data_IF_732763002591
#
_entry.id   IF_732763002591
#
_cell.length_a   1.000
_cell.length_b   1.000
_cell.length_c   1.000
_cell.angle_alpha   90.00
_cell.angle_beta   90.00
_cell.angle_gamma   90.00
#
_symmetry.space_group_name_H-M   'P 1'
#
loop_
_entity.id
_entity.type
_entity.pdbx_description
1 polymer ?
#
# COMPACT_ATOMS: atom_id res chain seq x y z
N UNK A 1 -3.73 -19.83 15.39
CA UNK A 1 -3.34 -19.80 13.81
C UNK A 1 -2.10 -18.38 13.92
N UNK A 2 -1.84 -18.25 13.00
CA UNK A 2 -0.32 -17.37 12.52
C UNK A 2 -1.19 -16.06 12.13
N UNK A 3 -1.22 -15.06 12.69
CA UNK A 3 -1.66 -13.91 12.60
C UNK A 3 -1.42 -13.47 10.47
N UNK A 4 -2.27 -13.21 9.96
CA UNK A 4 -1.72 -12.15 8.45
C UNK A 4 -1.48 -11.32 8.90
N UNK A 5 0.00 -10.90 7.65
CA UNK A 5 0.54 -9.52 7.57
C UNK A 5 -0.21 -8.52 7.77
N UNK A 6 -1.73 -8.32 6.54
CA UNK A 6 -2.43 -7.31 6.73
C UNK A 6 -3.85 -7.99 6.51
N UNK A 7 -4.97 -7.58 7.24
CA UNK A 7 -6.52 -7.89 7.00
C UNK A 7 -6.67 -7.16 5.98
N UNK A 8 -6.91 -7.49 4.47
CA UNK A 8 -7.31 -6.65 4.26
C UNK A 8 -8.81 -6.67 3.78
N UNK A 9 -9.80 -5.38 3.82
CA UNK A 9 -11.16 -5.27 3.33
C UNK A 9 -11.40 -4.91 2.19
N UNK A 10 -12.98 -5.67 1.70
CA UNK A 10 -13.44 -5.39 0.42
C UNK A 10 -13.62 -4.43 -0.21
N UNK A 11 -12.95 -3.29 0.70
CA UNK A 11 -13.59 -1.56 0.07
C UNK A 11 -12.20 -1.17 -0.71
N UNK A 12 -10.71 -2.08 0.08
CA UNK A 12 -9.40 -1.98 -0.47
C UNK A 12 -9.25 -3.00 -1.73
N UNK A 13 -9.09 -4.35 -1.26
CA UNK A 13 -9.31 -5.22 -2.33
C UNK A 13 -10.32 -6.50 -2.75
N UNK A 14 -11.12 -6.69 -3.08
CA UNK A 14 -12.15 -7.45 -2.83
C UNK A 14 -12.14 -8.96 -3.38
N UNK A 15 -10.42 -9.19 -4.34
CA UNK A 15 -10.14 -10.22 -4.59
C UNK A 15 -8.73 -10.14 -5.18
N UNK A 16 -7.81 -10.24 -4.14
CA UNK A 16 -6.33 -10.36 -4.52
C UNK A 16 -5.92 -11.87 -5.07
N UNK A 17 -4.95 -11.02 -5.60
CA UNK A 17 -4.50 -12.50 -7.00
C UNK A 17 -3.30 -13.35 -6.29
N UNK A 18 -2.26 -13.04 -6.81
CA UNK A 18 -0.45 -13.09 -6.89
C UNK A 18 0.08 -12.35 -6.57
N UNK A 19 0.59 -12.71 -5.08
CA UNK A 19 1.48 -11.83 -4.79
C UNK A 19 3.49 -12.13 -5.28
N UNK A 20 3.59 -10.95 -5.78
CA UNK A 20 5.40 -10.96 -6.99
C UNK A 20 6.08 -10.07 -6.38
N UNK A 21 7.01 -10.38 -6.49
CA UNK A 21 8.17 -10.23 -5.58
C UNK A 21 8.82 -8.89 -7.18
N UNK A 22 9.21 -7.83 -6.94
CA UNK A 22 10.09 -7.04 -7.97
C UNK A 22 11.28 -7.74 -8.03
N UNK A 23 11.40 -7.71 -9.13
CA UNK A 23 13.34 -8.39 -9.62
C UNK A 23 13.32 -7.68 -10.52
N UNK A 24 13.82 -6.77 -10.33
CA UNK A 24 14.13 -5.35 -11.62
C UNK A 24 15.02 -4.14 -11.45
N UNK A 25 16.08 -3.87 -11.71
CA UNK A 25 16.81 -2.64 -10.83
C UNK A 25 16.35 -2.07 -11.41
N UNK A 26 15.72 -1.96 -12.49
CA UNK A 26 14.82 -0.53 -13.56
C UNK A 26 13.84 -0.20 -12.61
N UNK A 27 13.30 -0.87 -11.50
CA UNK A 27 11.91 -0.44 -10.82
C UNK A 27 12.84 0.65 -9.34
N UNK A 28 13.85 0.51 -9.44
CA UNK A 28 14.62 1.98 -8.34
C UNK A 28 14.28 1.04 -7.21
N UNK A 29 13.65 1.96 -6.31
CA UNK A 29 13.19 1.54 -4.48
C UNK A 29 12.30 0.84 -4.91
N UNK A 30 11.35 0.60 -5.58
CA UNK A 30 10.17 -0.44 -5.93
C UNK A 30 10.95 -1.78 -5.82
N UNK A 31 12.42 -2.16 -6.51
CA UNK A 31 13.12 -3.42 -6.40
C UNK A 31 13.07 -4.08 -5.20
N UNK A 32 13.32 -5.27 -5.11
CA UNK A 32 12.54 -6.16 -4.38
C UNK A 32 11.24 -6.16 -3.22
N UNK A 33 10.49 -5.13 -3.91
CA UNK A 33 9.23 -4.70 -3.28
C UNK A 33 8.54 -6.36 -3.28
N UNK A 34 7.50 -6.57 -2.17
CA UNK A 34 6.38 -7.46 -2.76
C UNK A 34 4.93 -6.44 -2.97
N UNK A 35 4.41 -6.88 -4.93
CA UNK A 35 3.24 -6.92 -5.16
C UNK A 35 2.64 -7.47 -4.87
N UNK A 36 1.01 -6.95 -5.17
CA UNK A 36 -0.18 -7.84 -4.87
C UNK A 36 -0.97 -7.78 -5.91
N UNK A 37 -1.21 -8.61 -7.05
CA UNK A 37 -2.34 -8.09 -8.32
C UNK A 37 -3.51 -8.67 -7.98
N UNK A 38 -4.52 -7.81 -8.61
CA UNK A 38 -5.98 -8.10 -7.83
C UNK A 38 -7.29 -8.04 -8.86
N UNK A 39 -7.36 -9.23 -9.02
CA UNK A 39 -8.31 -9.82 -10.22
C UNK A 39 -9.56 -8.69 -9.71
N UNK A 40 -9.94 -8.70 -8.57
CA UNK A 40 -11.26 -7.53 -8.37
C UNK A 40 -11.25 -6.32 -8.77
N UNK A 41 -9.98 -5.48 -8.73
CA UNK A 41 -10.00 -3.97 -9.07
C UNK A 41 -9.41 -3.77 -10.22
N UNK A 42 -8.51 -4.66 -10.95
CA UNK A 42 -7.43 -4.73 -12.04
C UNK A 42 -6.52 -3.30 -11.14
N UNK A 43 -6.28 -3.46 -9.90
CA UNK A 43 -4.92 -3.03 -9.86
C UNK A 43 -3.66 -3.72 -9.25
N UNK A 44 -2.80 -3.07 -8.93
CA UNK A 44 -1.17 -3.40 -8.54
C UNK A 44 -1.15 -3.07 -7.04
N UNK A 45 -0.98 -3.51 -6.18
CA UNK A 45 -0.82 -3.25 -4.63
C UNK A 45 0.86 -3.42 -4.26
N UNK A 46 1.23 -2.40 -3.73
CA UNK A 46 2.62 -2.68 -2.96
C UNK A 46 1.93 -2.84 -1.90
N UNK A 47 3.02 -4.12 -0.95
CA UNK A 47 2.81 -4.43 0.10
C UNK A 47 4.10 -4.13 1.12
N UNK A 48 3.50 -3.17 1.59
CA UNK A 48 4.81 -2.30 2.72
C UNK A 48 4.82 -3.30 3.88
N UNK A 49 5.72 -3.90 4.43
CA UNK A 49 5.92 -4.59 5.35
C UNK A 49 7.05 -4.48 5.99
N UNK A 50 7.08 -5.01 7.53
CA UNK A 50 7.98 -4.79 8.47
C UNK A 50 8.29 -6.37 9.58
N UNK A 51 9.08 -6.73 9.32
CA UNK A 51 9.82 -7.50 10.81
C UNK A 51 9.83 -7.22 12.26
N UNK A 52 8.46 -6.93 13.44
CA UNK A 52 8.62 -6.98 14.81
C UNK A 52 8.73 -7.92 15.62
N UNK A 53 9.50 -8.17 16.39
CA UNK A 53 10.00 -9.50 16.83
C UNK A 53 10.09 -10.89 15.76
N UNK A 54 9.25 -11.64 16.17
CA UNK A 54 8.93 -12.81 15.10
C UNK A 54 7.60 -12.38 14.38
N UNK A 55 7.17 -11.59 14.26
CA UNK A 55 5.68 -11.54 13.82
C UNK A 55 5.70 -10.63 12.25
N UNK A 56 5.92 -11.16 11.40
CA UNK A 56 5.10 -9.79 10.16
C UNK A 56 3.66 -9.27 10.07
N UNK A 57 4.15 -8.37 9.73
CA UNK A 57 2.84 -6.75 9.91
C UNK A 57 3.42 -5.79 8.64
N UNK A 58 1.88 -5.08 8.06
CA UNK A 58 2.42 -4.19 7.24
C UNK A 58 0.84 -3.76 6.73
N UNK A 59 1.32 -3.56 5.67
CA UNK A 59 -0.36 -2.56 4.39
C UNK A 59 -0.20 -2.93 3.38
N UNK A 60 -1.07 -2.72 2.73
CA UNK A 60 -1.25 -3.04 0.92
C UNK A 60 -1.72 -1.08 0.66
N UNK A 61 -1.44 -0.66 -0.39
CA UNK A 61 -1.86 0.46 -0.92
C UNK A 61 -1.66 0.15 -2.66
N UNK A 62 -2.49 1.28 -3.27
CA UNK A 62 -2.50 0.52 -4.64
C UNK A 62 -1.38 1.61 -5.31
N UNK A 63 -0.86 1.13 -6.08
CA UNK A 63 0.43 1.52 -7.27
C UNK A 63 -0.49 2.64 -8.03
N UNK A 64 -0.27 4.15 -8.07
CA UNK A 64 -0.74 5.12 -8.41
C UNK A 64 -0.39 5.53 -9.59
N UNK A 65 -1.40 3.99 -10.90
CA UNK A 65 -0.92 3.87 -11.90
C UNK A 65 -3.02 3.79 -12.13
N UNK A 66 -3.42 3.86 -13.60
CA UNK A 66 -4.53 3.09 -14.12
C UNK A 66 -4.73 2.12 -13.71
N UNK A 67 -5.71 1.81 -13.42
CA UNK A 67 -5.98 0.26 -13.28
C UNK A 67 -6.17 -0.36 -14.46
N UNK A 68 -5.64 -1.56 -14.44
CA UNK A 68 -6.09 -2.48 -15.64
C UNK A 68 -7.41 -2.43 -16.20
N UNK A 69 -7.90 -2.93 -17.71
CA UNK A 69 -9.31 -2.57 -18.06
C UNK A 69 -9.80 -4.36 -17.62
N UNK A 70 -8.88 -5.18 -17.42
CA UNK A 70 -9.35 -6.57 -16.84
C UNK A 70 -8.75 -6.67 -15.23
N UNK A 71 -9.53 -8.18 -14.56
CA UNK A 71 -9.29 -8.35 -13.54
C UNK A 71 -7.47 -9.00 -13.36
N UNK A 72 -6.49 -8.25 -12.79
CA UNK A 72 -5.32 -8.97 -13.22
C UNK A 72 -4.80 -9.95 -11.92
N UNK A 73 -4.37 -11.46 -12.52
CA UNK A 73 -4.20 -12.07 -10.97
C UNK A 73 -2.93 -13.19 -11.58
N UNK A 74 -2.20 -13.01 -12.36
CA UNK A 74 -0.75 -13.23 -12.97
C UNK A 74 -0.07 -12.54 -13.76
N UNK A 75 1.43 -12.39 -12.77
CA UNK A 75 2.23 -11.77 -13.28
C UNK A 75 3.96 -11.79 -13.03
N UNK A 76 4.73 -11.63 -14.08
CA UNK A 76 6.00 -12.38 -14.65
C UNK A 76 6.47 -10.94 -14.93
N UNK A 77 7.80 -10.87 -13.67
CA UNK A 77 8.91 -9.94 -14.73
C UNK A 77 10.39 -10.83 -15.83
N UNK A 78 9.91 -9.56 -16.59
CA UNK A 78 10.73 -10.97 -18.04
C UNK A 78 12.22 -10.60 -17.66
N UNK A 79 13.45 -11.75 -17.62
CA UNK A 79 14.60 -11.95 -17.35
C UNK A 79 15.85 -10.79 -18.09
N UNK A 80 14.91 -10.59 -19.13
CA UNK A 80 15.94 -9.64 -20.01
C UNK A 80 15.46 -8.04 -20.05
N UNK A 81 14.50 -7.75 -20.20
CA UNK A 81 14.01 -6.14 -20.40
C UNK A 81 13.60 -5.21 -18.78
N UNK A 82 13.59 -6.62 -18.14
CA UNK A 82 13.07 -6.56 -16.06
C UNK A 82 11.73 -5.59 -16.09
N UNK A 83 10.83 -5.85 -17.17
CA UNK A 83 9.27 -5.29 -16.74
C UNK A 83 8.36 -6.56 -16.57
N UNK A 84 7.02 -5.65 -16.15
CA UNK A 84 6.38 -6.50 -15.43
C UNK A 84 5.23 -6.77 -16.80
N UNK A 85 5.08 -8.04 -17.08
CA UNK A 85 4.13 -8.82 -17.83
C UNK A 85 2.72 -9.09 -17.22
N UNK A 86 1.72 -8.78 -17.22
CA UNK A 86 0.85 -9.77 -16.37
C UNK A 86 -0.44 -9.98 -17.79
N UNK A 87 -1.18 -11.09 -17.15
CA UNK A 87 -2.11 -11.43 -17.56
C UNK A 87 -3.30 -10.78 -17.09
N UNK A 88 -4.65 -10.97 -17.73
CA UNK A 88 -6.01 -10.83 -16.85
C UNK A 88 -7.20 -10.86 -17.72
N UNK A 89 -8.08 -11.81 -16.87
CA UNK A 89 -9.57 -12.06 -18.17
C UNK A 89 -10.73 -11.36 -16.34
N UNK A 90 -11.78 -11.35 -17.58
CA UNK A 90 -13.44 -11.51 -16.53
C UNK A 90 -14.02 -12.81 -16.83
N UNK A 91 -13.98 -13.28 -16.33
CA UNK A 91 -14.73 -14.79 -15.77
C UNK A 91 -15.67 -14.68 -14.67
N UNK A 92 -15.69 -13.82 -13.57
CA UNK A 92 -16.60 -13.85 -12.35
C UNK A 92 -16.70 -12.27 -11.64
N UNK A 93 -17.17 -12.36 -10.61
CA UNK A 93 -16.95 -10.75 -10.19
C UNK A 93 -16.17 -10.18 -10.06
N UNK A 94 -15.74 -8.96 -10.99
CA UNK A 94 -14.61 -7.93 -10.95
C UNK A 94 -15.41 -6.34 -11.40
N UNK A 95 -14.48 -5.20 -11.42
CA UNK A 95 -15.02 -3.98 -11.26
C UNK A 95 -14.66 -3.91 -12.80
N UNK A 96 -13.70 -4.91 -13.46
CA UNK A 96 -12.99 -4.60 -14.96
C UNK A 96 -13.82 -5.84 -15.95
N UNK A 97 -14.20 -5.64 -16.47
CA UNK A 97 -14.96 -6.61 -17.38
C UNK A 97 -14.83 -6.54 -19.09
N UNK A 98 -13.24 -6.33 -19.03
CA UNK A 98 -13.17 -6.40 -20.68
C UNK A 98 -12.35 -8.42 -20.35
N UNK A 99 -13.21 -9.03 -21.82
CA UNK A 99 -13.07 -10.82 -21.63
C UNK A 99 -11.13 -11.29 -21.18
N UNK A 100 -10.38 -10.17 -21.71
CA UNK A 100 -9.18 -10.94 -21.87
C UNK A 100 -8.13 -9.45 -21.84
N UNK A 101 -6.83 -9.55 -21.48
CA UNK A 101 -5.60 -8.65 -21.29
C UNK A 101 -4.47 -8.69 -21.39
N UNK A 102 -3.50 -8.45 -22.02
CA UNK A 102 -1.86 -8.90 -21.88
C UNK A 102 -1.37 -7.32 -21.55
N UNK A 103 -0.83 -7.52 -20.43
CA UNK A 103 -0.45 -5.66 -20.74
C UNK A 103 1.04 -5.85 -20.11
N UNK A 104 1.70 -4.80 -20.63
CA UNK A 104 3.63 -4.55 -19.69
C UNK A 104 3.45 -3.41 -19.10
N UNK A 105 3.85 -3.44 -17.73
CA UNK A 105 4.46 -2.65 -16.88
C UNK A 105 5.31 -2.23 -16.59
N UNK A 106 5.94 -0.90 -16.77
CA UNK A 106 7.19 -0.36 -16.91
C UNK A 106 7.61 0.51 -15.80
N UNK A 107 8.61 0.61 -15.16
CA UNK A 107 9.18 1.56 -15.13
C UNK A 107 9.34 2.99 -15.82
N UNK A 108 9.24 4.11 -16.09
CA UNK A 108 9.24 5.28 -17.13
C UNK A 108 10.67 6.63 -16.73
N UNK A 109 11.20 6.13 -15.54
CA UNK A 109 11.73 7.54 -14.57
C UNK A 109 11.32 8.62 -14.09
N UNK A 110 9.82 8.18 -14.15
CA UNK A 110 9.28 9.13 -13.35
C UNK A 110 8.58 9.06 -12.48
N UNK A 111 8.56 9.78 -11.44
CA UNK A 111 8.22 9.26 -9.68
C UNK A 111 6.71 8.62 -9.80
N UNK A 112 6.18 8.12 -8.98
CA UNK A 112 5.26 7.25 -8.67
C UNK A 112 4.96 7.84 -7.25
N UNK A 113 5.87 8.36 -6.49
CA UNK A 113 5.63 8.06 -4.94
C UNK A 113 4.94 7.27 -4.09
N UNK A 114 5.59 6.01 -4.72
CA UNK A 114 4.45 4.89 -3.55
C UNK A 114 5.85 4.69 -2.51
N UNK A 115 4.59 4.22 -1.53
CA UNK A 115 4.82 3.97 -0.41
C UNK A 115 5.42 2.32 -0.54
N UNK A 116 6.77 2.37 0.26
CA UNK A 116 7.27 1.15 0.06
C UNK A 116 7.99 0.90 1.01
N UNK A 117 7.71 1.26 2.16
CA UNK A 117 8.08 0.88 3.59
C UNK A 117 7.25 1.36 4.85
N UNK A 118 6.54 0.68 5.39
CA UNK A 118 6.17 1.07 6.79
C UNK A 118 6.43 0.63 8.10
N UNK A 119 6.67 0.80 9.08
CA UNK A 119 7.33 0.84 10.23
C UNK A 119 6.17 1.49 11.21
N UNK A 120 5.73 0.56 12.21
CA UNK A 120 4.90 1.24 13.22
C UNK A 120 5.41 1.10 14.78
N UNK A 121 5.25 2.11 15.24
CA UNK A 121 6.27 2.62 16.41
C UNK A 121 5.16 3.49 17.59
N UNK A 122 5.86 3.06 19.04
CA UNK A 122 4.95 3.89 20.47
C UNK A 122 5.02 5.68 19.36
N UNK A 123 3.45 5.90 19.67
CA UNK A 123 3.13 6.86 18.94
C UNK A 123 3.03 7.63 17.97
N UNK A 124 3.30 6.45 16.79
CA UNK A 124 4.07 7.15 15.55
C UNK A 124 3.89 6.01 14.58
N UNK A 125 4.01 6.27 13.20
CA UNK A 125 4.09 5.64 11.60
C UNK A 125 5.06 5.89 10.84
N UNK A 126 5.92 5.28 10.59
CA UNK A 126 7.32 5.66 9.55
C UNK A 126 6.24 5.26 8.51
N UNK A 127 6.68 5.93 7.43
CA UNK A 127 6.04 5.67 5.50
C UNK A 127 7.75 5.74 5.04
N UNK A 128 7.75 4.76 4.69
CA UNK A 128 8.89 4.96 3.21
C UNK A 128 8.06 5.67 2.32
N UNK A 129 8.84 6.51 1.04
CA UNK A 129 8.33 6.85 -0.34
C UNK A 129 9.70 6.15 -1.20
N UNK A 130 8.85 5.55 -2.51
CA UNK A 130 9.68 5.42 -3.74
C UNK A 130 11.18 6.69 -4.20
N UNK A 131 10.22 8.11 -4.09
CA UNK A 131 10.63 9.07 -4.36
C UNK A 131 10.60 10.49 -3.66
N UNK A 132 11.69 11.45 -3.66
CA UNK A 132 11.37 12.15 -3.22
C UNK A 132 10.48 13.61 -2.63
N UNK A 133 10.00 13.70 -1.63
CA UNK A 133 8.84 14.36 -1.12
C UNK A 133 9.08 16.32 -1.06
N UNK A 134 8.17 17.03 -1.02
CA UNK A 134 8.51 18.33 -0.78
C UNK A 134 8.30 18.54 0.76
N UNK A 135 8.99 19.53 1.32
CA UNK A 135 8.98 19.08 3.07
C UNK A 135 8.28 19.80 3.83
N UNK A 136 7.35 21.24 2.46
CA UNK A 136 6.51 22.08 2.96
C UNK A 136 4.93 21.00 3.13
N UNK A 137 4.79 20.63 2.20
CA UNK A 137 3.79 19.65 2.00
C UNK A 137 3.70 18.71 2.93
N UNK A 138 4.67 17.99 3.55
CA UNK A 138 4.50 16.81 4.72
C UNK A 138 4.30 18.17 6.07
N UNK A 139 5.03 18.76 5.94
CA UNK A 139 4.58 18.97 7.39
C UNK A 139 3.27 19.58 7.79
N UNK A 140 2.12 19.88 6.82
CA UNK A 140 0.82 20.18 7.53
C UNK A 140 0.40 18.82 7.74
N UNK A 141 0.26 18.46 9.01
CA UNK A 141 -0.67 17.29 9.29
C UNK A 141 -1.92 17.12 8.50
N UNK A 142 -2.46 18.43 8.35
CA UNK A 142 -4.12 18.33 7.55
C UNK A 142 -3.85 17.94 6.38
N UNK A 143 -2.84 17.24 5.54
CA UNK A 143 -2.83 16.65 4.53
C UNK A 143 -2.89 15.10 4.60
N UNK A 144 -2.80 14.40 5.86
CA UNK A 144 -3.24 13.07 6.45
C UNK A 144 -4.49 12.88 7.44
N UNK A 145 -4.52 11.85 7.22
CA UNK A 145 -5.91 11.34 8.25
C UNK A 145 -5.74 9.74 8.71
N UNK A 146 -6.24 9.81 9.78
CA UNK A 146 -5.94 8.60 10.15
C UNK A 146 -6.94 7.90 10.80
N UNK A 147 -8.10 6.61 10.53
CA UNK A 147 -8.82 6.03 10.72
C UNK A 147 -8.11 3.95 11.19
N UNK A 148 -8.95 4.01 12.12
CA UNK A 148 -8.88 2.40 12.65
C UNK A 148 -9.77 2.15 13.10
N UNK A 149 -9.99 0.36 12.76
CA UNK A 149 -11.15 -0.57 13.33
C UNK A 149 -10.85 -1.65 13.61
N UNK A 150 -11.83 -2.40 14.08
CA UNK A 150 -11.53 -3.94 14.38
C UNK A 150 -12.11 -4.93 13.15
N UNK A 151 -11.95 -6.07 13.23
CA UNK A 151 -13.15 -7.32 12.28
C UNK A 151 -13.36 -7.89 12.96
N UNK A 152 -14.75 -8.44 12.90
CA UNK A 152 -15.18 -9.83 13.72
C UNK A 152 -14.84 -11.08 12.58
N UNK A 153 -14.25 -12.05 12.72
CA UNK A 153 -14.10 -13.05 11.97
C UNK A 153 -15.60 -13.56 11.65
N UNK A 154 -15.77 -13.82 10.48
CA UNK A 154 -17.06 -14.71 10.43
C UNK A 154 -17.43 -15.67 8.96
N UNK A 155 -18.43 -16.34 9.05
CA UNK A 155 -18.48 -17.50 7.68
C UNK A 155 -19.22 -16.56 6.57
N UNK A 156 -19.44 -15.23 7.05
CA UNK A 156 -20.10 -14.36 5.94
C UNK A 156 -18.84 -13.44 5.40
N UNK A 157 -18.99 -14.14 4.19
CA UNK A 157 -18.42 -12.68 3.12
C UNK A 157 -17.75 -11.49 3.18
N UNK A 158 -16.73 -11.29 3.49
CA UNK A 158 -16.37 -9.56 4.14
C UNK A 158 -16.89 -9.55 5.65
N UNK A 159 -16.19 -8.57 5.77
CA UNK A 159 -16.61 -7.82 7.20
C UNK A 159 -16.37 -6.48 7.69
N UNK A 160 -17.67 -6.18 8.58
CA UNK A 160 -18.11 -5.01 8.72
C UNK A 160 -16.83 -4.38 9.58
N UNK A 161 -16.65 -2.65 9.71
CA UNK A 161 -15.54 -2.37 10.43
C UNK A 161 -16.56 -2.21 11.81
N UNK A 162 -15.34 -2.72 13.00
CA UNK A 162 -16.09 -2.51 14.22
C UNK A 162 -15.53 -1.55 14.90
N UNK A 163 -15.91 -0.41 15.76
CA UNK A 163 -15.85 0.93 16.45
C UNK A 163 -14.28 1.22 15.55
N UNK A 164 -14.92 1.58 14.07
CA UNK A 164 -14.42 2.83 13.48
C UNK A 164 -14.02 4.17 14.05
N UNK A 165 -12.83 4.55 14.36
CA UNK A 165 -12.95 6.11 14.60
C UNK A 165 -11.38 6.38 14.09
N UNK A 166 -11.54 7.88 13.62
CA UNK A 166 -10.28 8.83 14.00
C UNK A 166 -9.08 8.53 14.27
N UNK A 167 -8.05 8.89 14.32
CA UNK A 167 -6.92 9.07 14.94
C UNK A 167 -6.52 10.52 14.70
N UNK A 168 -5.88 11.20 15.61
CA UNK A 168 -5.26 12.13 15.86
C UNK A 168 -3.72 12.38 15.08
N UNK A 169 -3.64 12.74 13.62
CA UNK A 169 -2.07 13.02 13.24
C UNK A 169 -1.81 14.10 13.85
N UNK A 170 -0.95 14.23 14.69
CA UNK A 170 -0.82 15.55 15.51
C UNK A 170 0.68 15.85 14.74
N UNK A 171 1.52 15.44 14.35
CA UNK A 171 2.63 16.30 13.50
C UNK A 171 3.37 15.25 12.34
N UNK A 172 3.54 15.83 11.19
CA UNK A 172 4.40 14.68 10.20
C UNK A 172 5.93 15.48 9.97
N UNK A 173 6.70 14.93 9.52
CA UNK A 173 8.30 15.05 9.69
C UNK A 173 8.94 13.96 8.24
N UNK A 174 9.39 15.41 7.51
CA UNK A 174 10.16 14.50 6.55
C UNK A 174 11.39 14.44 7.13
N UNK A 175 12.02 12.92 7.00
CA UNK A 175 13.44 12.45 7.12
C UNK A 175 14.49 13.23 6.31
N UNK A 176 15.62 13.28 6.92
CA UNK A 176 16.63 13.74 5.79
C UNK A 176 16.73 13.16 4.90
N UNK A 177 16.35 11.83 4.58
CA UNK A 177 16.23 11.19 2.83
C UNK A 177 15.93 11.77 2.32
N UNK A 178 14.91 12.68 2.85
CA UNK A 178 14.11 13.49 1.68
C UNK A 178 12.71 12.26 0.89
N UNK A 179 12.16 11.57 1.76
CA UNK A 179 11.44 9.88 1.44
C UNK A 179 10.94 9.69 2.46
N UNK A 180 11.13 9.74 3.55
CA UNK A 180 10.85 9.14 4.71
C UNK A 180 10.01 9.73 5.65
N UNK A 181 8.34 10.09 5.89
CA UNK A 181 7.54 10.85 6.20
C UNK A 181 7.49 10.00 7.90
N UNK A 182 7.93 10.60 9.42
CA UNK A 182 8.09 10.03 10.63
C UNK A 182 6.24 10.95 11.15
N UNK A 183 5.48 10.39 10.93
CA UNK A 183 3.91 10.80 11.06
C UNK A 183 3.75 10.56 13.44
N UNK A 184 3.00 11.51 13.90
CA UNK A 184 3.23 11.29 14.80
C UNK A 184 1.83 11.34 15.22
N UNK A 185 1.39 9.63 16.05
CA UNK A 185 -0.10 9.40 16.18
C UNK A 185 -0.12 8.96 17.78
N UNK A 186 -0.58 9.54 18.57
CA UNK A 186 -0.64 9.65 19.82
C UNK A 186 -1.03 8.27 20.61
N UNK A 187 -2.49 8.43 19.78
CA UNK A 187 -3.00 7.01 20.14
C UNK A 187 -2.77 6.35 19.37
N UNK A 188 -2.08 5.85 18.48
CA UNK A 188 -1.40 4.27 17.83
C UNK A 188 -1.04 3.42 18.68
N UNK A 189 -2.07 2.23 18.31
CA UNK A 189 -1.74 1.17 19.13
C UNK A 189 -1.97 -0.11 18.11
N UNK A 190 -1.89 -1.56 18.45
CA UNK A 190 -1.79 -2.69 17.63
C UNK A 190 -3.65 -2.65 17.21
N UNK A 191 -4.30 -2.94 15.86
CA UNK A 191 -5.29 -2.87 15.49
C UNK A 191 -5.38 -3.69 14.48
N UNK A 192 -6.27 -4.32 13.96
CA UNK A 192 -6.64 -5.17 12.50
C UNK A 192 -6.41 -4.55 11.32
N UNK A 193 -7.19 -3.46 11.69
CA UNK A 193 -7.37 -2.22 10.32
C UNK A 193 -6.49 -0.43 10.76
N UNK A 194 -6.08 -0.44 10.21
CA UNK A 194 -5.59 1.29 10.13
C UNK A 194 -5.96 1.64 8.63
N UNK A 195 -6.20 2.60 8.23
CA UNK A 195 -6.76 3.36 7.29
C UNK A 195 -5.96 4.34 7.31
N UNK A 196 -4.68 4.94 6.74
CA UNK A 196 -3.82 6.52 6.11
C UNK A 196 -3.84 7.19 4.92
N UNK A 197 -4.86 8.09 4.73
CA UNK A 197 -4.80 8.28 3.52
C UNK A 197 -3.48 10.01 3.51
N UNK A 198 -3.26 10.27 2.56
CA UNK A 198 -2.20 11.08 2.76
C UNK A 198 -2.57 11.84 1.17
N UNK A 199 -2.21 13.05 1.00
CA UNK A 199 -2.33 14.57 -0.42
C UNK A 199 -1.42 15.63 0.00
N UNK A 200 -0.39 15.44 -0.54
CA UNK A 200 1.02 15.63 -0.12
C UNK A 200 1.71 16.34 -1.60
N UNK A 201 2.79 16.46 -1.71
CA UNK A 201 3.86 16.86 -3.42
C UNK A 201 5.25 16.11 -3.67
N UNK A 202 5.69 15.47 -4.61
CA UNK A 202 6.89 15.44 -4.74
C UNK A 202 7.65 16.63 -4.57
N UNK A 203 9.18 16.73 -4.58
CA UNK A 203 9.80 17.36 -4.68
C UNK A 203 9.79 18.31 -5.38
N UNK A 204 9.70 17.85 -6.56
CA UNK A 204 9.17 18.81 -8.04
C UNK A 204 8.34 19.57 -8.01
N UNK A 205 6.81 19.36 -7.20
CA UNK A 205 5.40 19.70 -7.28
C UNK A 205 4.46 18.77 -7.43
N UNK A 206 4.68 17.74 -8.57
CA UNK A 206 4.00 16.30 -8.78
C UNK A 206 3.34 15.90 -7.32
N UNK A 207 1.71 16.06 -7.37
CA UNK A 207 0.78 15.31 -6.61
C UNK A 207 1.61 14.12 -6.24
N UNK A 208 1.13 13.90 -5.02
CA UNK A 208 1.76 12.43 -4.24
C UNK A 208 0.36 12.37 -3.13
N UNK A 209 -0.43 11.29 -4.24
CA UNK A 209 -1.78 10.65 -3.37
C UNK A 209 -2.09 9.49 -2.85
N UNK A 210 -2.44 9.17 -1.78
CA UNK A 210 -2.88 7.71 -1.53
C UNK A 210 -3.40 7.21 0.00
N UNK A 211 -3.34 5.96 -0.29
CA UNK A 211 -4.10 4.87 0.94
C UNK A 211 -3.29 4.21 1.42
N UNK A 212 -3.33 3.98 2.41
CA UNK A 212 -2.69 2.60 2.94
C UNK A 212 -3.55 2.04 4.04
N UNK A 213 -3.84 0.44 3.87
CA UNK A 213 -4.48 -0.29 4.64
C UNK A 213 -3.60 -1.02 5.21
N UNK A 214 -3.54 -1.13 6.91
CA UNK A 214 -2.11 -1.81 7.47
C UNK A 214 -3.02 -2.65 8.54
N UNK A 215 -1.86 -3.26 8.77
CA UNK A 215 -2.22 -4.14 10.00
C UNK A 215 -1.18 -3.81 11.14
N UNK A 216 -1.62 -3.54 12.24
CA UNK A 216 -0.29 -3.48 13.34
C UNK A 216 -0.46 -4.84 14.41
N UNK A 217 -0.04 -5.68 14.40
CA UNK A 217 0.47 -6.76 15.63
C UNK A 217 0.77 -6.17 16.69
N UNK A 218 2.28 -5.30 16.72
CA UNK A 218 2.96 -4.70 17.80
C UNK A 218 3.24 -3.41 17.27
N UNK A 219 3.92 -2.95 18.10
CA UNK A 219 4.41 -1.40 17.64
C UNK A 219 6.13 -1.88 18.10
N UNK A 220 6.95 -1.48 16.70
CA UNK A 220 8.28 -1.78 16.91
C UNK A 220 9.18 -0.37 17.95
N UNK A 221 10.52 -0.83 18.24
CA UNK A 221 11.17 0.29 19.15
C UNK A 221 11.34 1.72 18.11
#
# INVERSE_FOLDING_TARGET
MEPPLCWITNAMDRSPGEPIRVDSPSWERLNGALLNLSYGTGRIFVVPHERVGDLMQGGVTPLPIPSMPTGVMRGRFHPEDGHLYACGMFAWASDRQQPGGFYRIRATGRPVFAVVGLHARPGGLDLSFSDPLDPESVSDPSRFSASVWSLRRTARYGSEHVDEHPLAVTSALLDDDGRTIHLTIPELAPTQGLELRFSIAGAQGDPAQGVVHATIHHLGP
#
